data_IF_688384840131
#
_entry.id   IF_688384840131
#
_cell.length_a   1.000
_cell.length_b   1.000
_cell.length_c   1.000
_cell.angle_alpha   90.00
_cell.angle_beta   90.00
_cell.angle_gamma   90.00
#
_symmetry.space_group_name_H-M   'P 1'
#
loop_
_entity.id
_entity.type
_entity.pdbx_description
1 polymer ?
#
# COMPACT_ATOMS: atom_id res chain seq x y z
N UNK A 1 4.24 4.54 4.65
CA UNK A 1 5.18 5.39 4.49
C UNK A 1 5.60 6.75 5.06
N UNK A 2 6.80 6.93 4.91
CA UNK A 2 7.66 7.38 5.82
C UNK A 2 8.34 8.68 5.29
N UNK A 3 8.31 9.88 6.40
CA UNK A 3 9.10 11.18 5.58
C UNK A 3 8.88 11.40 4.18
N UNK A 4 7.50 11.30 3.85
CA UNK A 4 7.39 11.46 2.41
C UNK A 4 7.62 10.85 0.99
N UNK A 5 8.41 9.77 1.83
CA UNK A 5 8.81 8.40 0.24
C UNK A 5 7.59 7.16 0.67
N UNK A 6 7.44 6.66 -0.41
CA UNK A 6 6.47 5.34 -0.22
C UNK A 6 7.80 4.39 -0.66
N UNK A 7 7.51 3.78 0.77
CA UNK A 7 8.83 2.57 1.40
C UNK A 7 7.67 1.10 0.94
N UNK A 8 8.41 0.01 0.03
CA UNK A 8 7.83 -1.13 -0.08
C UNK A 8 8.63 -2.12 0.61
N UNK A 9 8.40 -2.90 2.30
CA UNK A 9 8.49 -4.46 1.96
C UNK A 9 8.59 -5.46 1.36
N UNK A 10 9.30 -6.43 0.91
CA UNK A 10 8.88 -7.75 0.53
C UNK A 10 9.83 -8.44 1.72
N UNK A 11 8.86 -8.99 2.05
CA UNK A 11 9.52 -10.36 3.12
C UNK A 11 9.73 -11.65 2.37
N UNK A 12 11.32 -12.49 2.67
CA UNK A 12 10.78 -13.89 2.26
C UNK A 12 11.43 -14.78 3.52
N UNK A 13 10.70 -15.99 3.91
CA UNK A 13 11.43 -16.57 4.75
C UNK A 13 12.37 -17.78 4.04
N UNK A 14 13.16 -18.67 5.38
CA UNK A 14 13.76 -19.54 4.08
C UNK A 14 13.46 -20.61 3.26
N UNK A 15 12.11 -20.78 3.33
CA UNK A 15 11.45 -21.43 2.14
C UNK A 15 11.68 -20.86 1.16
N UNK A 16 11.67 -19.48 0.79
CA UNK A 16 11.10 -19.12 -0.66
C UNK A 16 12.25 -19.05 -1.48
N UNK A 17 12.10 -19.17 -2.68
CA UNK A 17 12.97 -18.90 -3.62
C UNK A 17 13.14 -17.66 -4.71
N UNK A 18 13.89 -17.58 -5.40
CA UNK A 18 14.47 -16.25 -5.64
C UNK A 18 13.77 -16.20 -6.89
N UNK A 19 13.14 -17.17 -7.69
CA UNK A 19 12.66 -17.34 -9.03
C UNK A 19 11.57 -16.31 -8.95
N UNK A 20 10.95 -15.29 -8.74
CA UNK A 20 10.20 -14.51 -8.74
C UNK A 20 10.66 -13.02 -8.38
N UNK A 21 11.96 -13.22 -7.74
CA UNK A 21 12.08 -11.64 -7.02
C UNK A 21 12.71 -11.10 -7.64
N UNK A 22 13.25 -11.03 -8.60
CA UNK A 22 13.88 -10.27 -9.87
C UNK A 22 12.61 -9.27 -10.31
N UNK A 23 11.51 -10.18 -11.07
CA UNK A 23 10.35 -9.42 -11.60
C UNK A 23 9.98 -8.41 -10.16
N UNK A 24 9.41 -8.91 -9.08
CA UNK A 24 8.91 -8.50 -7.82
C UNK A 24 10.10 -7.13 -8.03
N UNK A 25 11.17 -7.43 -7.72
CA UNK A 25 11.90 -5.84 -7.47
C UNK A 25 11.84 -5.02 -8.72
N UNK A 26 11.69 -5.21 -9.67
CA UNK A 26 11.31 -4.48 -11.32
C UNK A 26 10.15 -4.02 -11.44
N UNK A 27 9.56 -4.61 -10.71
CA UNK A 27 7.96 -3.74 -10.48
C UNK A 27 7.88 -3.21 -9.31
N UNK A 28 8.33 -3.56 -8.08
CA UNK A 28 8.24 -2.12 -7.02
C UNK A 28 8.91 -1.31 -6.98
N UNK A 29 10.10 -1.28 -7.95
CA UNK A 29 11.32 0.33 -7.86
C UNK A 29 10.29 1.12 -8.77
N UNK A 30 9.60 0.70 -9.84
CA UNK A 30 8.56 1.34 -10.50
C UNK A 30 7.74 2.17 -10.10
N UNK A 31 7.37 2.17 -8.21
CA UNK A 31 6.56 2.26 -7.34
C UNK A 31 6.86 3.03 -6.64
N UNK A 32 8.10 2.57 -5.70
CA UNK A 32 7.82 2.65 -4.70
C UNK A 32 9.60 3.61 -4.71
N UNK A 33 9.73 4.61 -3.70
CA UNK A 33 10.71 5.47 -3.82
C UNK A 33 11.84 4.29 -3.33
N UNK A 34 11.11 3.50 -2.07
CA UNK A 34 12.70 2.84 -1.20
C UNK A 34 11.91 1.25 -1.45
N UNK A 35 12.88 0.35 -1.63
CA UNK A 35 12.67 -1.43 -1.51
C UNK A 35 13.42 -1.88 -0.63
N UNK A 36 12.65 -2.68 0.37
CA UNK A 36 13.58 -3.20 1.38
C UNK A 36 13.24 -4.99 1.07
N UNK A 37 13.84 -6.06 1.16
CA UNK A 37 14.00 -7.22 1.57
C UNK A 37 14.43 -7.50 2.80
N UNK A 38 13.22 -8.02 3.54
CA UNK A 38 12.90 -8.50 4.91
C UNK A 38 13.59 -10.36 4.29
N UNK A 39 14.92 -10.66 5.14
CA UNK A 39 15.09 -12.04 5.06
C UNK A 39 16.03 -12.58 6.07
N UNK A 40 16.11 -13.57 6.43
CA UNK A 40 16.34 -14.55 7.57
C UNK A 40 17.82 -14.24 6.80
N UNK A 41 18.63 -13.80 8.30
CA UNK A 41 20.07 -13.69 8.59
C UNK A 41 20.91 -15.06 7.73
N UNK A 42 20.55 -15.82 7.89
CA UNK A 42 21.21 -16.64 7.13
C UNK A 42 20.96 -17.17 5.49
N UNK A 43 20.32 -16.27 5.06
CA UNK A 43 20.10 -15.95 3.30
C UNK A 43 20.52 -14.80 3.14
N UNK A 44 21.44 -14.20 3.94
CA UNK A 44 22.35 -12.71 3.41
C UNK A 44 22.85 -12.74 2.25
N UNK A 45 23.59 -13.77 2.07
CA UNK A 45 24.76 -13.88 0.97
C UNK A 45 23.88 -14.26 -0.18
N UNK A 46 22.93 -14.92 -0.84
CA UNK A 46 21.87 -14.94 -1.58
C UNK A 46 21.19 -14.14 -1.69
N UNK A 47 20.76 -13.41 -1.38
CA UNK A 47 19.83 -12.17 -1.54
C UNK A 47 20.49 -10.38 -1.94
N UNK A 48 22.18 -10.45 -1.33
CA UNK A 48 23.00 -9.21 -1.21
C UNK A 48 23.35 -8.59 -2.60
N UNK A 49 22.72 -9.76 -3.79
CA UNK A 49 23.26 -9.18 -4.83
C UNK A 49 21.94 -8.49 -5.63
N UNK A 50 21.12 -7.72 -5.00
CA UNK A 50 19.70 -7.58 -5.78
C UNK A 50 20.04 -6.04 -5.14
N UNK A 51 20.07 -4.89 -6.16
CA UNK A 51 20.22 -3.41 -5.84
C UNK A 51 18.66 -3.30 -5.01
N UNK A 52 18.59 -3.59 -3.41
CA UNK A 52 17.37 -2.65 -3.10
C UNK A 52 18.02 -3.00 -1.71
N UNK A 53 16.66 -2.16 -0.62
CA UNK A 53 17.60 -2.42 0.51
C UNK A 53 17.48 -3.58 1.47
N UNK A 54 17.85 -3.96 2.57
CA UNK A 54 18.38 -5.27 2.92
C UNK A 54 18.57 -4.85 4.69
N UNK A 55 17.52 -5.68 5.22
CA UNK A 55 17.14 -5.99 6.76
C UNK A 55 16.91 -7.47 6.70
N UNK A 56 17.93 -8.56 7.85
CA UNK A 56 17.60 -9.48 8.28
C UNK A 56 17.12 -9.54 9.68
N UNK A 57 16.10 -10.99 9.72
CA UNK A 57 15.87 -10.94 10.77
C UNK A 57 16.77 -12.04 11.34
N UNK A 58 16.79 -12.74 12.47
CA UNK A 58 17.18 -13.46 13.74
C UNK A 58 16.01 -13.60 14.12
N UNK A 59 15.78 -15.11 14.20
CA UNK A 59 14.69 -15.80 14.39
C UNK A 59 15.35 -16.23 16.21
N UNK A 60 16.40 -16.51 16.89
CA UNK A 60 16.83 -17.35 17.54
C UNK A 60 16.62 -16.09 18.80
N UNK A 61 17.50 -14.83 18.03
CA UNK A 61 17.72 -13.29 19.08
C UNK A 61 16.65 -12.45 18.92
N UNK A 62 15.50 -12.77 18.08
CA UNK A 62 13.94 -11.90 17.56
C UNK A 62 14.50 -10.57 17.06
N UNK A 63 15.10 -10.54 16.48
CA UNK A 63 16.21 -9.25 16.15
C UNK A 63 16.21 -9.02 14.72
N UNK A 64 15.68 -7.58 14.30
CA UNK A 64 16.17 -7.24 12.85
C UNK A 64 17.26 -6.56 12.84
N UNK A 65 17.95 -6.30 12.20
CA UNK A 65 19.42 -5.63 11.54
C UNK A 65 19.55 -5.24 10.69
N UNK A 66 19.28 -3.81 9.91
CA UNK A 66 19.72 -2.84 8.82
C UNK A 66 20.98 -3.06 8.15
N UNK A 67 20.94 -4.16 7.25
CA UNK A 67 22.22 -4.49 6.30
C UNK A 67 22.63 -3.67 5.29
N UNK A 68 21.80 -3.20 4.94
CA UNK A 68 21.96 -2.36 3.46
C UNK A 68 21.05 -1.44 3.02
N UNK A 69 21.48 -0.15 3.16
CA UNK A 69 20.30 0.85 2.25
C UNK A 69 20.19 0.66 1.20
N UNK A 70 18.20 1.20 1.18
CA UNK A 70 17.61 1.45 -0.68
C UNK A 70 18.02 2.43 -1.16
N UNK A 71 18.49 2.14 -1.96
CA UNK A 71 18.85 2.96 -3.11
C UNK A 71 17.02 3.85 -2.90
N UNK A 72 17.23 5.31 -4.07
CA UNK A 72 16.26 6.01 -3.76
C UNK A 72 15.57 6.25 -5.24
N UNK A 73 14.79 5.53 -5.97
CA UNK A 73 13.97 4.90 -6.94
C UNK A 73 13.29 6.03 -7.54
N UNK A 74 13.11 6.42 -9.05
CA UNK A 74 11.93 7.18 -9.14
C UNK A 74 10.85 6.64 -9.60
N UNK A 75 9.44 7.35 -9.41
CA UNK A 75 7.98 6.03 -10.02
C UNK A 75 7.97 6.32 -11.67
N UNK A 76 7.33 5.50 -11.80
CA UNK A 76 7.12 5.26 -13.21
C UNK A 76 5.72 5.93 -13.58
N UNK A 77 5.13 6.87 -14.40
CA UNK A 77 3.64 7.51 -14.25
C UNK A 77 2.74 5.99 -15.15
N UNK A 78 2.94 5.24 -16.05
CA UNK A 78 2.31 4.29 -16.28
C UNK A 78 2.50 3.12 -15.23
N UNK A 79 3.08 2.77 -14.15
CA UNK A 79 3.18 2.21 -13.44
C UNK A 79 2.28 2.22 -12.44
N UNK A 80 2.29 3.52 -12.35
CA UNK A 80 1.15 4.03 -11.01
C UNK A 80 -0.62 4.12 -11.44
N UNK A 81 -0.01 4.69 -12.85
CA UNK A 81 -1.62 4.57 -13.65
C UNK A 81 -1.98 3.80 -13.31
N UNK A 82 -1.37 2.00 -13.70
CA UNK A 82 -2.44 0.92 -12.88
C UNK A 82 -2.42 0.92 -11.65
N UNK A 83 -2.31 1.56 -10.65
CA UNK A 83 -2.68 1.55 -9.60
C UNK A 83 -3.51 2.15 -8.40
N UNK A 84 -3.46 3.60 -9.64
CA UNK A 84 -4.63 4.34 -8.77
C UNK A 84 -6.10 4.18 -9.31
N UNK A 85 -6.80 4.11 -8.27
CA UNK A 85 -8.08 3.95 -8.88
C UNK A 85 -9.28 5.59 -9.78
N UNK A 86 -10.07 5.41 -10.64
CA UNK A 86 -10.66 6.21 -11.22
C UNK A 86 -10.48 7.35 -10.67
N UNK A 87 -10.84 7.69 -9.30
CA UNK A 87 -11.53 8.92 -8.58
C UNK A 87 -9.69 9.38 -8.17
N UNK A 88 -9.17 8.36 -8.00
CA UNK A 88 -7.24 9.07 -7.85
C UNK A 88 -6.74 9.63 -8.81
N UNK A 89 -6.74 9.30 -10.29
CA UNK A 89 -6.28 9.87 -11.42
C UNK A 89 -6.62 10.64 -12.03
N UNK A 90 -8.15 10.94 -11.61
CA UNK A 90 -9.34 11.90 -11.79
C UNK A 90 -9.00 13.44 -10.89
N UNK A 91 -8.53 12.90 -9.76
CA UNK A 91 -8.03 13.90 -8.83
C UNK A 91 -6.85 14.36 -8.93
N UNK A 92 -5.76 13.59 -9.11
CA UNK A 92 -4.56 14.24 -9.23
C UNK A 92 -4.52 15.10 -10.72
N UNK A 93 -5.35 14.47 -11.92
CA UNK A 93 -5.61 15.47 -12.93
C UNK A 93 -6.13 17.04 -12.32
N UNK A 94 -7.05 16.71 -11.55
CA UNK A 94 -8.01 18.30 -10.94
C UNK A 94 -7.09 19.13 -10.54
N UNK A 95 -6.07 18.21 -9.31
CA UNK A 95 -5.38 19.54 -8.84
C UNK A 95 -4.04 19.36 -9.11
N UNK A 96 -3.76 19.26 -10.68
CA UNK A 96 -2.85 19.88 -11.29
C UNK A 96 -3.02 20.87 -11.94
N UNK A 97 -4.11 20.56 -13.08
CA UNK A 97 -4.33 21.45 -14.07
C UNK A 97 -5.90 21.97 -13.95
N UNK A 98 -6.23 22.22 -12.42
CA UNK A 98 -7.15 23.00 -12.26
C UNK A 98 -8.64 22.69 -13.07
N UNK A 99 -8.79 21.24 -14.02
CA UNK A 99 -9.76 21.12 -14.70
C UNK A 99 -10.00 19.77 -14.81
N UNK A 100 -10.80 19.14 -15.50
CA UNK A 100 -10.54 17.52 -16.15
C UNK A 100 -11.07 17.80 -17.73
N UNK A 101 -10.55 17.15 -18.62
CA UNK A 101 -11.08 17.40 -19.89
C UNK A 101 -12.35 17.40 -20.40
N UNK A 102 -12.50 18.25 -20.94
CA UNK A 102 -14.36 18.55 -21.56
C UNK A 102 -14.79 17.42 -21.88
N UNK A 103 -14.06 16.71 -23.14
CA UNK A 103 -14.52 15.20 -23.62
C UNK A 103 -14.35 13.98 -22.38
N UNK A 104 -14.05 13.86 -21.37
CA UNK A 104 -13.90 12.62 -21.10
C UNK A 104 -15.35 12.19 -20.45
N UNK A 105 -14.95 10.65 -20.91
CA UNK A 105 -16.20 9.78 -20.64
C UNK A 105 -15.81 8.75 -19.80
N UNK A 106 -16.46 7.04 -19.72
CA UNK A 106 -16.04 5.98 -19.03
C UNK A 106 -15.11 5.27 -20.08
N UNK A 107 -15.42 5.87 -21.03
CA UNK A 107 -14.70 4.68 -22.06
C UNK A 107 -12.88 5.43 -21.95
N UNK A 108 -12.72 6.51 -22.29
CA UNK A 108 -11.45 7.51 -22.66
C UNK A 108 -10.83 7.95 -21.50
N UNK A 109 -11.43 7.84 -20.16
CA UNK A 109 -10.51 8.75 -19.00
C UNK A 109 -9.95 8.31 -18.66
N UNK A 110 -9.39 6.80 -18.78
CA UNK A 110 -7.73 5.96 -18.16
C UNK A 110 -6.62 7.14 -19.46
N UNK A 111 -7.04 6.67 -20.36
CA UNK A 111 -6.12 7.12 -21.38
C UNK A 111 -5.91 8.42 -21.43
N UNK A 112 -7.20 9.03 -21.28
CA UNK A 112 -6.38 10.84 -21.42
C UNK A 112 -6.23 11.37 -20.09
N UNK A 113 -6.60 10.57 -18.83
CA UNK A 113 -6.18 11.16 -17.76
C UNK A 113 -3.92 10.44 -17.82
N UNK A 114 -4.06 9.81 -18.10
CA UNK A 114 -2.87 8.94 -18.27
C UNK A 114 -1.44 9.72 -19.16
N UNK A 115 -2.29 10.10 -20.07
CA UNK A 115 -1.65 11.43 -20.85
C UNK A 115 -0.87 12.71 -20.59
N UNK A 116 -2.37 13.15 -19.68
CA UNK A 116 -1.61 14.14 -18.97
C UNK A 116 -1.07 14.25 -17.68
N UNK A 117 -1.47 12.87 -16.41
CA UNK A 117 -0.15 12.54 -15.56
C UNK A 117 1.33 12.70 -16.18
N UNK A 118 1.53 11.55 -17.39
CA UNK A 118 3.04 11.82 -17.72
C UNK A 118 3.59 12.73 -17.67
N UNK A 119 2.86 14.15 -18.34
CA UNK A 119 3.31 15.71 -18.39
C UNK A 119 3.45 16.46 -17.18
N UNK A 120 3.07 15.58 -15.87
CA UNK A 120 3.10 16.25 -14.21
C UNK A 120 4.82 15.96 -13.88
N UNK A 121 5.76 17.21 -13.31
CA UNK A 121 6.76 17.24 -13.06
C UNK A 121 6.95 16.03 -12.24
N UNK A 122 7.84 14.98 -12.26
CA UNK A 122 7.95 13.60 -11.62
C UNK A 122 7.83 13.89 -9.76
N UNK A 123 8.79 14.83 -9.22
CA UNK A 123 8.20 15.06 -8.29
C UNK A 123 6.91 15.78 -7.39
N UNK A 124 6.25 16.36 -8.28
CA UNK A 124 4.95 16.85 -8.32
C UNK A 124 3.89 15.81 -8.14
N UNK A 125 4.09 14.95 -9.34
CA UNK A 125 2.94 13.39 -9.48
C UNK A 125 3.61 12.65 -8.09
N UNK A 126 4.72 12.16 -7.63
CA UNK A 126 4.79 11.89 -6.64
C UNK A 126 4.11 11.89 -4.85
N UNK A 127 4.25 13.65 -5.06
CA UNK A 127 3.78 14.01 -4.09
C UNK A 127 2.53 13.61 -4.01
N UNK A 128 1.39 13.72 -5.27
CA UNK A 128 0.13 13.62 -5.59
C UNK A 128 -0.25 12.15 -5.18
N UNK A 129 0.71 11.15 -5.99
CA UNK A 129 0.16 9.69 -5.73
C UNK A 129 0.77 9.25 -3.98
N UNK A 130 1.57 10.05 -3.50
CA UNK A 130 1.81 9.52 -2.07
C UNK A 130 0.39 10.34 -1.43
N UNK A 131 -0.05 11.17 -1.47
CA UNK A 131 -1.26 11.73 -0.73
C UNK A 131 -2.64 10.97 -1.08
N UNK A 132 -2.83 10.54 -2.21
CA UNK A 132 -4.21 9.89 -2.35
C UNK A 132 -3.33 7.89 -1.60
N UNK A 133 -2.77 7.44 -2.17
CA UNK A 133 -2.49 6.29 -1.33
C UNK A 133 -2.34 6.13 -0.08
N UNK A 134 -2.22 7.21 0.89
CA UNK A 134 -2.30 7.64 2.28
C UNK A 134 -3.84 7.68 2.97
N UNK A 135 -4.41 8.10 2.13
CA UNK A 135 -5.58 8.01 2.05
C UNK A 135 -6.87 7.55 2.32
N UNK A 136 -5.72 5.95 1.49
CA UNK A 136 -6.66 4.35 1.41
C UNK A 136 -6.62 3.53 2.78
N UNK A 137 -5.13 4.33 3.62
CA UNK A 137 -5.22 3.41 4.96
C UNK A 137 -5.74 4.67 6.29
N UNK A 138 -6.89 5.28 5.64
CA UNK A 138 -7.74 6.26 6.72
C UNK A 138 -8.52 5.59 7.18
N UNK A 139 -9.40 4.19 6.31
CA UNK A 139 -10.59 3.61 6.91
C UNK A 139 -10.14 2.65 7.61
N UNK A 140 -8.72 1.71 7.38
CA UNK A 140 -8.53 0.74 8.34
C UNK A 140 -8.20 0.99 9.66
N UNK A 141 -8.30 1.97 10.49
CA UNK A 141 -7.72 2.57 11.80
C UNK A 141 -8.58 2.13 12.86
N UNK A 142 -10.11 2.05 12.35
CA UNK A 142 -11.10 2.26 13.24
C UNK A 142 -10.91 0.80 13.78
N UNK A 143 -10.33 -0.41 12.64
CA UNK A 143 -10.25 -1.81 12.70
C UNK A 143 -9.25 -2.03 13.75
N UNK A 144 -8.49 -1.49 14.20
CA UNK A 144 -7.50 -2.09 15.26
C UNK A 144 -8.10 -1.79 16.81
N UNK A 145 -9.12 -0.94 17.23
CA UNK A 145 -10.04 -0.20 17.90
C UNK A 145 -10.95 -2.13 18.74
N UNK A 146 -10.74 -3.26 17.61
CA UNK A 146 -11.67 -4.33 18.10
C UNK A 146 -10.41 -5.37 18.77
N UNK A 147 -10.30 -5.19 20.23
CA UNK A 147 -9.32 -6.14 21.06
C UNK A 147 -9.97 -7.27 21.35
N UNK A 148 -11.50 -7.29 21.85
CA UNK A 148 -12.24 -8.42 22.47
C UNK A 148 -12.34 -9.70 21.65
N UNK A 149 -12.14 -10.00 20.25
CA UNK A 149 -12.36 -10.91 19.75
C UNK A 149 -11.96 -11.21 18.00
N UNK A 150 -11.01 -12.16 18.06
CA UNK A 150 -10.39 -12.24 16.38
C UNK A 150 -11.53 -12.18 15.73
N UNK A 151 -12.34 -12.82 16.03
CA UNK A 151 -13.51 -13.20 14.82
C UNK A 151 -14.28 -12.06 14.47
N UNK A 152 -14.63 -11.08 15.27
CA UNK A 152 -15.12 -9.75 15.54
C UNK A 152 -14.54 -8.67 14.30
N UNK A 153 -13.08 -8.76 14.70
CA UNK A 153 -11.99 -7.89 14.26
C UNK A 153 -12.16 -8.40 12.59
N UNK A 154 -11.88 -9.89 12.33
CA UNK A 154 -12.14 -10.57 11.03
C UNK A 154 -13.34 -9.71 10.19
N UNK A 155 -14.52 -9.40 10.84
CA UNK A 155 -16.05 -9.27 10.56
C UNK A 155 -15.80 -7.77 10.38
N UNK A 156 -15.44 -7.02 11.28
CA UNK A 156 -15.05 -5.31 11.35
C UNK A 156 -14.35 -5.02 9.81
N UNK A 157 -12.96 -5.87 9.50
CA UNK A 157 -12.32 -5.61 8.91
C UNK A 157 -12.85 -6.04 7.13
N UNK A 158 -13.70 -7.02 7.55
CA UNK A 158 -14.41 -7.85 5.86
C UNK A 158 -15.63 -6.65 5.54
N UNK A 159 -16.00 -6.29 6.86
CA UNK A 159 -17.59 -5.65 6.39
C UNK A 159 -17.13 -4.27 6.44
N UNK A 160 -15.80 -3.36 6.34
CA UNK A 160 -15.81 -2.34 6.92
C UNK A 160 -16.10 -1.38 7.50
N UNK A 161 -16.59 -2.17 8.82
CA UNK A 161 -17.38 -1.57 9.20
C UNK A 161 -16.43 0.09 10.04
N UNK A 162 -17.44 1.34 10.65
CA UNK A 162 -17.00 2.23 11.47
C UNK A 162 -16.75 1.87 12.59
N UNK A 163 -16.04 2.71 13.59
CA UNK A 163 -16.14 2.17 15.09
C UNK A 163 -17.52 2.52 15.85
N UNK A 164 -18.43 2.98 15.13
CA UNK A 164 -20.00 3.16 15.82
C UNK A 164 -20.28 1.66 15.25
N UNK A 165 -20.49 1.79 13.75
CA UNK A 165 -20.84 0.40 13.89
C UNK A 165 -20.87 -1.00 14.54
N UNK A 166 -19.34 -0.69 14.67
CA UNK A 166 -18.93 -2.00 15.55
C UNK A 166 -19.72 -2.55 17.34
N UNK A 167 -19.56 -1.00 17.88
CA UNK A 167 -19.74 -1.04 18.81
C UNK A 167 -21.43 -0.82 18.70
N UNK A 168 -22.30 -0.34 17.77
CA UNK A 168 -23.64 -0.70 17.76
C UNK A 168 -23.66 -2.34 17.86
N UNK A 169 -22.81 -3.15 17.12
CA UNK A 169 -22.94 -4.69 16.79
C UNK A 169 -22.80 -5.27 18.16
N UNK A 170 -21.43 -5.20 19.05
CA UNK A 170 -21.03 -5.47 20.06
C UNK A 170 -22.55 -5.04 21.41
N UNK A 171 -22.86 -4.17 21.52
CA UNK A 171 -23.91 -3.65 22.05
C UNK A 171 -25.45 -4.27 22.24
N UNK A 172 -25.44 -4.90 20.74
CA UNK A 172 -26.78 -5.83 20.32
C UNK A 172 -26.28 -7.10 20.63
N UNK A 173 -25.59 -7.39 20.21
CA UNK A 173 -24.75 -9.02 20.66
C UNK A 173 -24.82 -9.48 22.00
N UNK A 174 -24.74 -8.58 23.10
CA UNK A 174 -24.92 -8.73 24.58
C UNK A 174 -26.43 -8.42 24.93
N UNK A 175 -27.16 -8.31 24.46
CA UNK A 175 -28.48 -7.84 24.19
C UNK A 175 -29.10 -9.28 24.51
N UNK A 176 -29.99 -9.99 25.47
CA UNK A 176 -30.77 -10.56 25.18
C UNK A 176 -31.37 -11.04 24.03
N UNK A 177 -32.16 -11.78 23.28
CA UNK A 177 -33.01 -12.52 22.19
C UNK A 177 -34.26 -11.84 22.93
N UNK A 178 -34.75 -10.98 22.11
CA UNK A 178 -36.35 -11.29 22.40
C UNK A 178 -37.26 -11.54 21.58
N UNK A 179 -37.50 -12.82 22.18
CA UNK A 179 -38.76 -13.62 21.28
C UNK A 179 -40.12 -12.88 21.41
N UNK A 180 -40.48 -12.26 20.53
CA UNK A 180 -42.05 -11.54 20.27
C UNK A 180 -42.95 -12.94 20.23
N UNK A 181 -43.42 -13.97 21.13
CA UNK A 181 -44.25 -14.47 21.07
C UNK A 181 -45.49 -13.61 20.97
#
# INVERSE_FOLDING_TARGET
MFNGKSIAFEIKTEMDSCKRLEAQIKSYTKIFNQVYLIIPESKLSTYDRYDVGIITFNPNQKKFKHRKQSPTYTINPDAIMNILHTSEYRSIVRQHYYSLPKNINSFNQFELCSKLIKDIPIKKLNKYFIHHIKQRNVVSNDVLMFKNFKEFKQLGNALKMTKTQYQTMVTQLKLPIEYNL
#
